data_IF_964625270068
#
_entry.id   IF_964625270068
#
_cell.length_a   1.000
_cell.length_b   1.000
_cell.length_c   1.000
_cell.angle_alpha   90.00
_cell.angle_beta   90.00
_cell.angle_gamma   90.00
#
_symmetry.space_group_name_H-M   'P 1'
#
loop_
_entity.id
_entity.type
_entity.pdbx_description
1 polymer ?
#
# COMPACT_ATOMS: atom_id res chain seq x y z
N UNK A 1 -12.17 14.84 -31.86
CA UNK A 1 -13.11 15.05 -31.52
C UNK A 1 -13.01 14.41 -30.16
N UNK A 2 -12.30 15.13 -28.77
CA UNK A 2 -11.62 14.73 -27.61
C UNK A 2 -13.01 14.43 -26.55
N UNK A 3 -12.97 13.20 -26.59
CA UNK A 3 -13.86 12.67 -25.74
C UNK A 3 -13.70 12.87 -24.13
N UNK A 4 -14.62 14.01 -23.50
CA UNK A 4 -14.01 14.73 -22.43
C UNK A 4 -14.53 13.51 -21.45
N UNK A 5 -13.62 12.69 -20.70
CA UNK A 5 -13.63 11.74 -19.30
C UNK A 5 -14.55 12.10 -19.02
N UNK A 6 -15.55 11.43 -18.57
CA UNK A 6 -16.68 12.15 -17.16
C UNK A 6 -15.95 11.38 -15.89
N UNK A 7 -15.54 11.88 -14.97
CA UNK A 7 -14.50 11.95 -13.92
C UNK A 7 -15.49 11.35 -13.11
N UNK A 8 -15.31 10.53 -12.04
CA UNK A 8 -16.45 10.10 -11.39
C UNK A 8 -15.80 10.15 -9.90
N UNK A 9 -16.74 11.18 -9.37
CA UNK A 9 -16.58 11.75 -7.89
C UNK A 9 -16.84 10.67 -7.01
N UNK A 10 -16.65 10.34 -5.55
CA UNK A 10 -17.10 9.86 -4.69
C UNK A 10 -17.94 10.88 -3.66
N UNK A 11 -19.19 10.26 -3.11
CA UNK A 11 -19.83 11.31 -2.47
C UNK A 11 -19.94 10.73 -1.05
N UNK A 12 -20.13 11.45 0.47
CA UNK A 12 -20.48 11.37 1.58
C UNK A 12 -21.37 12.33 1.67
N UNK A 13 -21.79 11.72 2.68
CA UNK A 13 -22.57 12.91 3.25
C UNK A 13 -22.89 14.71 3.33
N UNK A 14 -21.02 14.63 3.54
CA UNK A 14 -20.50 16.29 3.67
C UNK A 14 -19.80 16.68 2.86
N UNK A 15 -19.04 15.85 1.50
CA UNK A 15 -18.12 16.04 0.62
C UNK A 15 -18.18 15.40 -0.66
N UNK A 16 -18.36 15.59 -1.82
CA UNK A 16 -17.56 15.30 -3.31
C UNK A 16 -16.63 15.23 -3.28
N UNK A 17 -15.68 14.48 -3.39
CA UNK A 17 -14.20 13.91 -3.65
C UNK A 17 -13.85 13.21 -4.67
N UNK A 18 -12.41 13.28 -5.18
CA UNK A 18 -12.24 12.48 -5.78
C UNK A 18 -10.71 12.60 -5.42
N UNK A 19 -10.05 11.90 -4.31
CA UNK A 19 -8.79 11.72 -3.93
C UNK A 19 -8.20 10.56 -3.73
N UNK A 20 -7.09 10.75 -5.01
CA UNK A 20 -5.86 9.35 -4.86
C UNK A 20 -4.56 9.55 -4.85
N UNK A 21 -4.01 8.90 -3.85
CA UNK A 21 -2.75 9.04 -4.10
C UNK A 21 -2.54 7.83 -4.08
N UNK A 22 -0.56 8.40 -4.95
CA UNK A 22 0.55 7.36 -5.53
C UNK A 22 1.43 7.24 -3.84
N UNK A 23 1.79 6.12 -3.20
CA UNK A 23 2.32 5.84 -2.65
C UNK A 23 3.79 5.12 -3.15
N UNK A 24 4.67 5.29 -2.63
CA UNK A 24 5.86 4.35 -2.95
C UNK A 24 6.65 4.08 -1.43
N UNK A 25 6.74 2.54 -1.23
CA UNK A 25 7.50 2.04 -0.16
C UNK A 25 8.86 1.19 -0.58
N UNK A 26 9.78 1.89 0.07
CA UNK A 26 10.86 1.55 -0.54
C UNK A 26 11.04 0.50 0.76
N UNK A 27 12.09 -0.72 0.76
CA UNK A 27 13.02 -1.51 1.68
C UNK A 27 13.89 -0.59 2.15
N UNK A 28 14.03 -1.58 3.10
CA UNK A 28 15.25 -0.45 4.20
C UNK A 28 16.56 -0.92 3.68
N UNK A 29 17.34 0.33 3.63
CA UNK A 29 18.42 0.31 2.71
C UNK A 29 18.43 0.02 1.58
N UNK A 30 16.99 -0.09 0.82
CA UNK A 30 16.86 -0.25 -0.96
C UNK A 30 17.50 -2.08 -1.14
N UNK A 31 17.38 -2.76 0.16
CA UNK A 31 17.66 -4.16 -0.38
C UNK A 31 16.53 -4.51 -1.31
N UNK A 32 17.13 -5.78 -2.54
CA UNK A 32 15.99 -6.60 -3.27
C UNK A 32 15.78 -7.65 -2.66
N UNK A 33 14.53 -7.37 -1.36
CA UNK A 33 14.12 -8.10 -0.53
C UNK A 33 12.69 -9.17 -0.91
N UNK A 34 12.03 -8.18 -1.27
CA UNK A 34 10.66 -8.59 -1.92
C UNK A 34 10.44 -9.51 -3.35
N UNK A 35 10.44 -10.79 -2.59
CA UNK A 35 10.12 -11.87 -3.89
C UNK A 35 8.82 -11.48 -4.52
N UNK A 36 8.53 -12.64 -6.02
CA UNK A 36 6.90 -12.66 -6.09
C UNK A 36 6.12 -12.79 -5.54
N UNK A 37 6.55 -13.71 -4.89
CA UNK A 37 5.43 -14.41 -3.45
C UNK A 37 5.35 -13.41 -2.38
N UNK A 38 6.23 -12.58 -1.60
CA UNK A 38 6.07 -11.21 -1.03
C UNK A 38 4.92 -10.23 -1.73
N UNK A 39 5.58 -10.00 -2.89
CA UNK A 39 4.78 -8.57 -3.33
C UNK A 39 3.31 -9.12 -3.83
N UNK A 40 2.86 -10.58 -4.14
CA UNK A 40 1.79 -11.19 -4.31
C UNK A 40 0.70 -10.96 -2.60
N UNK A 41 1.34 -11.12 -1.79
CA UNK A 41 0.81 -11.25 -0.47
C UNK A 41 0.72 -10.07 0.21
N UNK A 42 1.35 -8.87 0.02
CA UNK A 42 1.85 -7.53 -0.05
C UNK A 42 0.68 -6.71 -0.50
N UNK A 43 -0.26 -7.16 -1.58
CA UNK A 43 -1.41 -6.54 -2.38
C UNK A 43 -2.21 -6.96 -1.43
N UNK A 44 -2.23 -8.37 -1.22
CA UNK A 44 -3.55 -8.76 -0.32
C UNK A 44 -3.54 -7.98 1.20
N UNK A 45 -2.53 -7.79 1.37
CA UNK A 45 -2.25 -7.09 3.09
C UNK A 45 -3.18 -5.42 2.68
N UNK A 46 -2.22 -4.99 1.62
CA UNK A 46 -2.62 -3.38 1.58
C UNK A 46 -3.78 -3.42 1.06
N UNK A 47 -4.63 -4.15 0.35
CA UNK A 47 -5.81 -4.54 -0.33
C UNK A 47 -7.09 -4.45 1.27
N UNK A 48 -6.52 -5.09 1.98
CA UNK A 48 -7.31 -5.52 3.15
C UNK A 48 -7.43 -4.17 3.91
N UNK A 49 -6.48 -3.54 4.52
CA UNK A 49 -6.11 -2.60 5.39
C UNK A 49 -6.96 -1.38 4.56
N UNK A 50 -6.59 -1.52 3.21
CA UNK A 50 -7.31 0.12 2.70
C UNK A 50 -9.22 -0.24 2.67
N UNK A 51 -9.57 -1.32 2.37
CA UNK A 51 -11.35 -1.88 2.56
C UNK A 51 -10.92 -1.21 4.43
N UNK A 52 -10.26 -1.42 5.16
CA UNK A 52 -10.93 -1.43 6.23
C UNK A 52 -10.85 0.18 6.75
N UNK A 53 -10.51 0.64 5.68
CA UNK A 53 -9.99 2.42 6.11
C UNK A 53 -11.09 3.14 5.22
N UNK A 54 -12.00 2.20 4.78
CA UNK A 54 -13.06 2.83 3.41
C UNK A 54 -12.38 3.81 2.43
N UNK A 55 -11.42 2.86 1.99
CA UNK A 55 -10.14 3.22 1.19
C UNK A 55 -10.12 2.30 0.41
N UNK A 56 -10.02 2.56 -1.07
CA UNK A 56 -9.90 1.45 -2.38
C UNK A 56 -8.23 1.69 -3.11
N UNK A 57 -7.47 0.09 -2.60
CA UNK A 57 -6.55 0.27 -3.60
C UNK A 57 -6.68 -0.35 -5.22
N UNK A 58 -6.38 0.96 -5.44
CA UNK A 58 -7.01 1.10 -7.47
C UNK A 58 -6.06 -0.09 -8.10
N UNK A 59 -4.62 0.54 -7.88
CA UNK A 59 -3.18 -0.43 -8.58
C UNK A 59 -2.10 -0.44 -7.15
N UNK A 60 -1.44 -1.88 -7.74
CA UNK A 60 -0.37 -2.45 -7.04
C UNK A 60 0.28 -2.86 -8.16
N UNK A 61 1.67 -2.02 -7.78
CA UNK A 61 2.76 -2.67 -8.21
C UNK A 61 4.27 -2.55 -7.60
N UNK A 62 5.11 -3.15 -8.11
CA UNK A 62 6.75 -3.01 -7.28
C UNK A 62 7.76 -4.04 -8.05
N UNK A 63 9.01 -3.36 -7.68
CA UNK A 63 9.71 -4.21 -7.71
C UNK A 63 10.78 -4.89 -6.68
N UNK A 64 11.61 -5.40 -6.70
CA UNK A 64 12.66 -6.42 -5.64
C UNK A 64 12.51 -5.48 -4.27
N UNK A 65 12.74 -4.07 -4.50
CA UNK A 65 13.34 -3.01 -3.32
C UNK A 65 11.93 -2.15 -3.38
N UNK A 66 11.33 -2.66 -3.75
CA UNK A 66 9.89 -0.85 -3.50
C UNK A 66 8.66 -1.63 -4.23
N UNK A 67 7.57 -0.79 -3.66
CA UNK A 67 6.09 -0.81 -4.16
C UNK A 67 5.43 0.20 -4.30
N UNK A 68 4.67 0.33 -5.58
CA UNK A 68 3.51 1.52 -5.67
C UNK A 68 2.13 0.82 -5.72
N UNK A 69 1.89 1.68 -4.92
CA UNK A 69 0.34 1.59 -4.53
C UNK A 69 -0.70 2.98 -5.07
N UNK A 70 -1.36 2.98 -6.12
CA UNK A 70 -2.74 3.73 -6.41
C UNK A 70 -4.06 4.05 -5.12
N UNK A 71 -3.77 4.48 -4.78
CA UNK A 71 -4.99 4.54 -3.41
C UNK A 71 -6.11 5.62 -3.68
N UNK A 72 -7.44 5.49 -3.89
CA UNK A 72 -8.48 6.60 -3.36
C UNK A 72 -8.58 6.49 -1.65
N UNK A 73 -8.85 7.40 -1.00
CA UNK A 73 -9.43 7.22 0.27
C UNK A 73 -10.10 8.29 0.69
N UNK A 74 -11.13 9.06 1.63
CA UNK A 74 -11.99 9.62 1.97
C UNK A 74 -11.34 10.53 2.37
N UNK A 75 -11.98 12.38 2.42
CA UNK A 75 -11.29 13.09 2.70
C UNK A 75 -11.00 13.49 4.32
N UNK A 76 -12.13 12.56 5.15
CA UNK A 76 -12.43 12.87 6.69
C UNK A 76 -11.14 11.72 7.30
N UNK A 77 -10.33 11.25 6.46
CA UNK A 77 -9.43 10.07 7.44
C UNK A 77 -7.88 10.65 6.88
N UNK A 78 -6.83 11.04 7.90
CA UNK A 78 -5.86 11.04 7.76
C UNK A 78 -4.66 10.84 7.13
N UNK A 79 -4.11 10.64 6.26
CA UNK A 79 -3.54 9.95 4.95
C UNK A 79 -2.38 9.39 5.99
N UNK A 80 -1.51 10.02 6.61
CA UNK A 80 -0.42 9.66 7.60
C UNK A 80 -0.78 8.70 8.38
N UNK A 81 -2.15 8.08 9.21
CA UNK A 81 -1.82 7.03 9.76
C UNK A 81 -2.75 6.01 9.14
N UNK A 82 -3.25 6.16 7.83
CA UNK A 82 -3.55 5.10 6.51
C UNK A 82 -1.95 4.27 6.53
N UNK A 83 -1.03 5.15 6.32
CA UNK A 83 0.17 4.97 5.55
C UNK A 83 1.19 4.50 6.49
N UNK A 84 0.70 4.77 7.60
CA UNK A 84 1.63 4.11 9.16
C UNK A 84 0.67 2.68 9.74
N UNK A 85 -0.74 2.42 8.99
CA UNK A 85 -0.92 1.21 9.38
C UNK A 85 -0.67 0.06 8.17
N UNK A 86 -0.67 0.68 6.86
CA UNK A 86 0.02 0.04 6.01
C UNK A 86 1.02 -0.60 6.35
N UNK A 87 1.98 0.18 6.71
CA UNK A 87 3.77 -0.22 6.50
C UNK A 87 3.30 -1.39 7.91
N UNK A 88 3.49 -0.58 9.07
CA UNK A 88 3.16 -1.50 10.05
C UNK A 88 2.51 -3.11 9.90
N UNK A 89 1.41 -3.12 9.24
CA UNK A 89 0.36 -4.39 9.14
C UNK A 89 1.21 -5.27 8.06
N UNK A 90 1.72 -4.28 6.71
CA UNK A 90 2.51 -5.50 5.99
C UNK A 90 3.70 -5.61 6.68
N UNK A 91 4.57 -4.86 7.35
CA UNK A 91 5.92 -5.48 8.28
C UNK A 91 5.58 -6.40 8.75
N UNK A 92 4.91 -6.35 9.65
CA UNK A 92 4.40 -7.45 10.72
C UNK A 92 3.89 -8.76 10.02
N UNK A 93 3.34 -8.81 8.68
CA UNK A 93 2.50 -9.51 8.25
C UNK A 93 3.91 -10.71 7.31
N UNK A 94 4.60 -9.55 6.63
CA UNK A 94 5.90 -10.64 5.99
C UNK A 94 6.91 -10.91 6.99
N UNK A 95 7.07 -10.27 7.92
CA UNK A 95 7.81 -11.25 8.90
C UNK A 95 7.14 -11.96 9.67
N UNK A 96 6.26 -12.62 9.71
CA UNK A 96 5.48 -13.54 10.10
C UNK A 96 5.33 -14.53 9.44
N UNK A 97 5.39 -14.73 7.94
CA UNK A 97 4.86 -15.22 6.54
C UNK A 97 6.22 -15.74 6.45
N UNK A 98 7.42 -15.00 6.10
CA UNK A 98 8.66 -15.33 5.28
C UNK A 98 9.77 -14.97 6.25
N UNK A 99 10.14 -15.14 7.46
CA UNK A 99 11.02 -15.04 8.73
C UNK A 99 12.16 -15.54 8.05
N UNK A 100 12.23 -16.34 8.02
CA UNK A 100 13.74 -17.38 7.30
C UNK A 100 14.07 -16.17 5.81
N UNK A 101 13.41 -16.46 5.35
CA UNK A 101 14.19 -15.18 3.75
C UNK A 101 14.72 -13.97 4.54
N UNK A 102 14.29 -13.19 5.31
CA UNK A 102 13.60 -11.62 5.70
C UNK A 102 15.24 -11.85 6.39
N UNK A 103 15.63 -13.14 7.67
CA UNK A 103 16.44 -13.22 8.39
C UNK A 103 17.81 -12.80 7.62
N UNK A 104 18.15 -13.95 7.14
CA UNK A 104 19.28 -13.84 5.73
C UNK A 104 19.30 -12.65 5.34
N UNK A 105 18.58 -11.46 5.20
CA UNK A 105 18.85 -10.24 4.67
C UNK A 105 19.03 -9.23 6.08
N UNK A 106 18.24 -9.28 6.76
CA UNK A 106 18.22 -7.94 7.78
C UNK A 106 18.39 -8.86 9.52
N UNK A 107 19.57 -7.74 10.19
CA UNK A 107 19.62 -8.65 11.42
C UNK A 107 18.84 -8.26 12.85
N UNK A 108 17.61 -7.50 12.50
CA UNK A 108 16.39 -7.14 13.12
C UNK A 108 15.24 -6.66 12.18
N UNK A 109 13.84 -6.68 12.83
CA UNK A 109 12.88 -6.71 12.50
C UNK A 109 12.54 -5.27 11.57
N UNK A 110 12.97 -5.01 10.62
CA UNK A 110 12.44 -4.37 10.16
C UNK A 110 12.39 -4.44 8.41
N UNK A 111 11.72 -3.89 7.72
CA UNK A 111 11.69 -4.53 5.92
C UNK A 111 11.27 -2.80 5.29
N UNK A 112 11.10 -1.70 5.87
CA UNK A 112 10.72 -0.26 5.46
C UNK A 112 11.61 0.97 5.96
#
# INVERSE_FOLDING_TARGET
MSTTKKTNYNSSRRAVYNLTVHLVFVTKYRRNVLSEAMRHRLNEVFSSVAKKWDSNLIEFNGESDHVHLLLSYPPHKLLSNLVANLKATASKTLWREFEPELSEIYRKRILW
#
